data_IF_044474964117
#
_entry.id   IF_044474964117
#
_cell.length_a   1.000
_cell.length_b   1.000
_cell.length_c   1.000
_cell.angle_alpha   90.00
_cell.angle_beta   90.00
_cell.angle_gamma   90.00
#
_symmetry.space_group_name_H-M   'P 1'
#
loop_
_entity.id
_entity.type
_entity.pdbx_description
1 polymer ?
#
# COMPACT_ATOMS: atom_id res chain seq x y z
N UNK A 1 9.85 -2.24 0.04
CA UNK A 1 11.36 -1.59 -1.30
C UNK A 1 10.49 0.07 -1.58
N UNK A 2 9.43 0.22 -1.85
CA UNK A 2 8.86 1.24 -2.26
C UNK A 2 8.95 2.38 -0.68
N UNK A 3 8.86 1.81 0.62
CA UNK A 3 9.12 2.91 1.70
C UNK A 3 10.08 3.57 1.63
N UNK A 4 11.13 3.22 1.03
CA UNK A 4 12.55 3.92 0.74
C UNK A 4 12.50 4.41 -0.57
N UNK A 5 12.27 4.09 -2.12
CA UNK A 5 12.24 4.23 -3.06
C UNK A 5 11.51 5.37 -3.32
N UNK A 6 9.97 5.44 -2.81
CA UNK A 6 9.40 6.62 -2.76
C UNK A 6 9.76 7.52 -2.14
N UNK A 7 10.55 8.17 -0.67
CA UNK A 7 11.02 9.15 0.19
C UNK A 7 12.58 8.82 -0.36
N UNK A 8 13.07 8.71 -1.20
CA UNK A 8 14.49 8.65 -1.87
C UNK A 8 14.49 9.98 -3.03
N UNK A 9 13.43 9.03 -4.03
CA UNK A 9 12.43 10.14 -5.33
C UNK A 9 12.20 11.36 -4.90
N UNK A 10 11.16 11.49 -3.74
CA UNK A 10 11.07 12.66 -3.25
C UNK A 10 11.76 13.51 -2.72
N UNK A 11 13.05 13.17 -2.15
CA UNK A 11 13.88 13.69 -1.70
C UNK A 11 14.29 15.10 -2.32
N UNK A 12 14.20 16.35 -1.42
CA UNK A 12 14.86 17.71 -1.80
C UNK A 12 16.17 18.13 -1.35
N UNK A 13 17.33 18.85 -1.70
CA UNK A 13 18.47 18.55 -1.14
C UNK A 13 19.16 17.73 -1.37
N UNK A 14 20.82 17.54 -1.04
CA UNK A 14 21.69 16.41 -0.95
C UNK A 14 22.08 16.51 0.49
N UNK A 15 22.90 14.89 0.39
CA UNK A 15 23.70 14.05 1.36
C UNK A 15 22.86 13.66 2.82
N UNK A 16 23.31 13.66 3.72
CA UNK A 16 22.76 13.41 4.81
C UNK A 16 21.79 14.04 4.95
N UNK A 17 21.69 15.37 4.87
CA UNK A 17 20.72 16.58 5.25
C UNK A 17 19.88 16.84 4.69
N UNK A 18 18.65 16.43 3.64
CA UNK A 18 17.57 16.59 3.10
C UNK A 18 17.05 18.18 3.52
N UNK A 19 16.32 18.94 2.62
CA UNK A 19 15.90 20.08 3.15
C UNK A 19 14.13 19.73 3.24
N UNK A 20 13.54 18.47 2.65
CA UNK A 20 12.68 17.90 2.94
C UNK A 20 12.84 16.40 2.16
N UNK A 21 11.87 15.55 2.73
CA UNK A 21 11.79 14.02 2.37
C UNK A 21 10.82 13.76 3.42
N UNK A 22 9.28 12.64 2.40
CA UNK A 22 8.78 12.37 3.47
C UNK A 22 8.83 10.96 4.03
N UNK A 23 7.68 11.11 5.13
CA UNK A 23 7.72 9.99 5.06
C UNK A 23 6.80 8.96 4.91
N UNK A 24 7.19 7.94 4.25
CA UNK A 24 6.69 6.75 3.59
C UNK A 24 7.23 5.37 4.75
N UNK A 25 5.89 4.30 4.50
CA UNK A 25 6.05 3.02 4.88
C UNK A 25 4.59 2.49 4.43
N UNK A 26 4.84 0.92 4.58
CA UNK A 26 3.57 0.57 4.11
C UNK A 26 2.78 0.78 5.98
N UNK A 27 1.30 0.66 5.65
CA UNK A 27 0.03 0.15 6.59
C UNK A 27 -0.65 -0.11 6.20
N UNK A 28 -0.04 -2.04 6.41
CA UNK A 28 -0.90 -3.23 6.10
C UNK A 28 -2.00 -4.04 6.88
N UNK A 29 -3.47 -3.71 6.72
CA UNK A 29 -4.36 -4.75 6.83
C UNK A 29 -4.74 -5.98 6.23
N UNK A 30 -3.98 -6.71 6.27
CA UNK A 30 -4.56 -8.32 5.35
C UNK A 30 -5.52 -8.87 5.72
N UNK A 31 -6.08 -10.49 4.77
CA UNK A 31 -7.00 -10.41 5.17
C UNK A 31 -7.20 -11.19 6.72
N UNK A 32 -8.59 -10.88 6.80
CA UNK A 32 -8.60 -11.89 8.19
C UNK A 32 -7.78 -12.97 8.61
N UNK A 33 -7.84 -13.91 7.57
CA UNK A 33 -7.11 -15.25 7.39
C UNK A 33 -5.65 -15.32 8.01
N UNK A 34 -5.06 -14.20 7.59
CA UNK A 34 -3.41 -13.62 7.33
C UNK A 34 -3.16 -12.74 8.50
N UNK A 35 -4.11 -12.10 9.29
CA UNK A 35 -4.58 -11.78 10.59
C UNK A 35 -4.17 -12.69 11.57
N UNK A 36 -5.01 -14.02 11.65
CA UNK A 36 -5.01 -15.03 12.73
C UNK A 36 -3.72 -15.65 12.12
N UNK A 37 -3.40 -16.13 10.99
CA UNK A 37 -2.07 -16.55 10.87
C UNK A 37 -0.81 -15.30 11.60
N UNK A 38 -0.90 -13.97 11.35
CA UNK A 38 0.21 -13.57 12.11
C UNK A 38 0.17 -13.41 13.74
N UNK A 39 -1.28 -13.73 13.86
CA UNK A 39 -1.16 -13.46 15.47
C UNK A 39 -0.67 -14.99 16.24
N UNK A 40 -0.99 -16.03 15.36
CA UNK A 40 -0.81 -17.71 15.78
C UNK A 40 0.78 -17.91 15.51
N UNK A 41 1.54 -17.09 14.23
CA UNK A 41 2.94 -17.28 14.76
C UNK A 41 3.44 -16.10 15.58
N UNK A 42 2.95 -15.12 16.31
CA UNK A 42 3.62 -14.32 16.77
C UNK A 42 3.22 -15.17 18.38
N UNK A 43 2.24 -15.69 18.63
CA UNK A 43 1.65 -16.07 20.03
C UNK A 43 2.56 -17.34 20.43
N UNK A 44 3.25 -18.25 19.44
CA UNK A 44 4.05 -19.46 19.12
C UNK A 44 5.58 -18.79 19.35
N UNK A 45 6.06 -17.63 19.73
CA UNK A 45 7.14 -17.25 20.07
C UNK A 45 7.93 -17.05 18.58
N UNK A 46 7.69 -16.81 17.22
CA UNK A 46 7.68 -16.18 16.02
C UNK A 46 7.90 -18.34 15.29
N UNK A 47 7.66 -18.89 16.20
CA UNK A 47 7.83 -20.31 15.14
C UNK A 47 6.78 -20.46 14.00
N UNK A 48 6.58 -20.41 12.60
CA UNK A 48 5.91 -20.45 12.01
C UNK A 48 5.44 -21.58 11.59
N UNK A 49 3.76 -21.61 11.00
CA UNK A 49 3.20 -23.13 10.99
C UNK A 49 3.55 -23.99 10.01
N UNK A 50 3.73 -24.82 10.04
CA UNK A 50 4.60 -25.79 9.52
C UNK A 50 3.64 -26.46 7.72
N UNK A 51 2.58 -25.86 7.76
CA UNK A 51 1.74 -25.76 6.27
C UNK A 51 1.40 -23.94 6.18
N UNK A 52 1.28 -23.75 4.84
CA UNK A 52 1.11 -22.50 4.11
C UNK A 52 -0.08 -22.52 3.25
N UNK A 53 -0.81 -22.26 2.76
CA UNK A 53 -2.07 -22.05 1.91
C UNK A 53 -2.14 -20.71 1.38
N UNK A 54 -2.66 -20.63 0.06
CA UNK A 54 -2.77 -18.96 -0.56
C UNK A 54 -4.39 -20.23 -1.06
N UNK A 55 -5.18 -18.77 -0.66
CA UNK A 55 -6.83 -18.68 -1.18
C UNK A 55 -6.40 -18.40 -2.53
N UNK A 56 -7.23 -19.56 -3.58
CA UNK A 56 -7.18 -19.35 -5.17
C UNK A 56 -8.89 -18.55 -4.97
N UNK A 57 -9.04 -18.46 -6.44
CA UNK A 57 -10.11 -17.67 -6.69
C UNK A 57 -11.35 -18.29 -6.57
N UNK A 58 -11.52 -19.36 -6.46
CA UNK A 58 -12.10 -20.29 -5.84
C UNK A 58 -12.76 -20.38 -4.85
N UNK A 59 -11.87 -20.46 -3.68
CA UNK A 59 -12.19 -20.79 -2.19
C UNK A 59 -12.47 -19.17 -1.55
N UNK A 60 -12.26 -18.18 -2.47
CA UNK A 60 -12.44 -16.66 -1.41
C UNK A 60 -14.14 -16.81 -1.48
N UNK A 61 -14.84 -16.19 -0.97
CA UNK A 61 -16.71 -16.37 -1.50
C UNK A 61 -16.73 -14.99 -1.90
N UNK A 62 -16.09 -13.63 -1.49
CA UNK A 62 -16.33 -12.38 -1.70
C UNK A 62 -15.14 -11.60 -1.22
N UNK A 63 -14.95 -10.00 -1.19
CA UNK A 63 -14.53 -9.23 -0.71
C UNK A 63 -13.57 -8.22 -1.74
N UNK A 64 -12.54 -7.41 -1.32
CA UNK A 64 -11.30 -6.53 -2.47
C UNK A 64 -10.05 -6.64 -1.89
N UNK A 65 -9.38 -6.08 -2.84
CA UNK A 65 -8.36 -5.94 -2.67
C UNK A 65 -8.41 -4.20 -2.78
N UNK A 66 -8.32 -3.58 -1.27
CA UNK A 66 -8.55 -2.01 -1.64
C UNK A 66 -6.67 -1.46 -1.30
N UNK A 67 -6.22 -1.06 -2.46
CA UNK A 67 -4.42 -0.94 -1.99
C UNK A 67 -4.63 0.38 -2.46
N UNK A 68 -3.70 1.23 -2.23
CA UNK A 68 -3.48 2.75 -2.94
C UNK A 68 -2.78 3.48 -1.98
N UNK A 69 -1.95 4.36 -1.88
CA UNK A 69 -1.64 5.59 -1.33
C UNK A 69 -2.36 6.54 -0.42
N UNK A 70 -1.57 6.42 0.73
CA UNK A 70 -2.20 7.59 1.49
C UNK A 70 -0.90 8.80 1.68
N UNK A 71 -1.58 9.99 1.14
CA UNK A 71 -1.07 11.23 0.96
C UNK A 71 -1.21 12.17 2.56
N UNK A 72 -0.91 12.84 3.56
CA UNK A 72 -1.35 13.48 4.40
C UNK A 72 -0.14 14.50 4.39
N UNK A 73 -0.94 15.18 5.77
CA UNK A 73 0.19 16.67 6.05
C UNK A 73 -0.43 18.03 5.06
N UNK A 74 -1.22 17.85 3.85
CA UNK A 74 -1.32 18.86 3.11
C UNK A 74 -2.58 19.30 3.44
N UNK A 75 -2.81 20.71 2.81
CA UNK A 75 -4.00 21.69 3.59
C UNK A 75 -5.73 20.95 3.50
N UNK A 76 -5.29 19.93 2.75
CA UNK A 76 -6.92 19.43 2.55
C UNK A 76 -6.50 17.97 3.30
N UNK A 77 -5.50 17.95 4.33
CA UNK A 77 -5.83 17.29 5.48
C UNK A 77 -5.17 15.66 4.29
N UNK A 78 -5.87 14.81 4.10
CA UNK A 78 -5.36 13.90 3.62
C UNK A 78 -6.06 13.15 2.59
N UNK A 79 -5.35 12.55 1.26
CA UNK A 79 -5.48 11.95 0.37
C UNK A 79 -5.56 10.74 -0.39
N UNK A 80 -5.83 9.83 -0.24
CA UNK A 80 -6.07 8.34 -0.59
C UNK A 80 -6.49 7.67 -2.05
N UNK A 81 -5.48 7.44 -2.93
CA UNK A 81 -5.99 7.33 -4.18
C UNK A 81 -5.26 5.61 -4.53
N UNK A 82 -6.16 4.97 -5.52
CA UNK A 82 -6.22 3.46 -4.99
C UNK A 82 -7.42 2.91 -6.07
N UNK A 83 -6.77 1.54 -6.36
CA UNK A 83 -7.63 0.73 -6.77
C UNK A 83 -8.50 -0.32 -5.84
N UNK A 84 -10.05 -0.33 -5.83
CA UNK A 84 -11.11 -1.33 -4.75
C UNK A 84 -10.82 -2.12 -5.85
N UNK A 85 -10.48 -2.88 -6.32
CA UNK A 85 -10.51 -4.65 -6.94
C UNK A 85 -10.96 -5.55 -6.66
N UNK A 86 -12.63 -5.79 -6.82
CA UNK A 86 -13.31 -7.08 -6.08
C UNK A 86 -12.76 -8.32 -6.86
N UNK A 87 -13.17 -9.82 -5.93
CA UNK A 87 -12.89 -11.06 -6.48
C UNK A 87 -13.48 -11.28 -7.60
N UNK A 88 -14.91 -11.12 -7.86
CA UNK A 88 -16.18 -10.96 -8.56
C UNK A 88 -15.75 -10.67 -10.26
N UNK A 89 -15.01 -9.07 -9.77
CA UNK A 89 -14.32 -8.60 -11.09
C UNK A 89 -12.98 -9.32 -12.14
N UNK A 90 -12.44 -8.97 -11.08
CA UNK A 90 -11.07 -10.33 -11.10
C UNK A 90 -11.20 -11.81 -11.66
N UNK A 91 -12.42 -12.22 -11.25
CA UNK A 91 -12.89 -13.55 -11.91
C UNK A 91 -13.13 -13.66 -13.66
N UNK A 92 -13.81 -11.97 -13.78
CA UNK A 92 -14.42 -11.93 -15.19
C UNK A 92 -13.07 -11.61 -16.33
N UNK A 93 -12.20 -10.57 -15.46
CA UNK A 93 -10.97 -10.19 -16.06
C UNK A 93 -10.06 -11.21 -16.44
N UNK A 94 -9.56 -11.82 -15.71
CA UNK A 94 -8.40 -12.85 -15.95
C UNK A 94 -8.32 -14.04 -14.82
N UNK A 95 -8.00 -15.38 -15.32
CA UNK A 95 -8.40 -16.80 -14.72
C UNK A 95 -7.30 -16.86 -13.69
N UNK A 96 -7.21 -17.90 -12.83
CA UNK A 96 -6.29 -18.03 -11.82
C UNK A 96 -5.48 -17.83 -10.97
N UNK A 97 -6.28 -16.33 -10.97
CA UNK A 97 -5.81 -15.25 -9.85
C UNK A 97 -7.07 -14.71 -8.69
N UNK A 98 -6.75 -13.85 -7.50
CA UNK A 98 -7.54 -13.33 -6.91
C UNK A 98 -7.48 -12.13 -7.10
N UNK A 99 -7.47 -11.07 -6.39
CA UNK A 99 -7.64 -9.52 -6.57
C UNK A 99 -6.49 -8.79 -6.51
N UNK A 100 -5.79 -9.70 -5.03
CA UNK A 100 -4.25 -9.23 -4.99
C UNK A 100 -3.50 -10.08 -5.84
N UNK A 101 -4.18 -10.97 -6.69
CA UNK A 101 -2.76 -11.58 -7.86
C UNK A 101 -2.97 -10.45 -8.85
N UNK A 102 -4.56 -10.00 -9.07
CA UNK A 102 -4.38 -9.61 -10.56
C UNK A 102 -3.72 -7.77 -10.41
N UNK A 103 -3.55 -7.27 -9.19
CA UNK A 103 -2.86 -5.98 -8.95
C UNK A 103 -1.78 -6.23 -9.48
N UNK A 104 -0.85 -7.30 -9.07
CA UNK A 104 0.83 -7.52 -9.10
C UNK A 104 0.74 -8.25 -10.77
N UNK A 105 -0.01 -8.58 -11.00
CA UNK A 105 0.43 -9.75 -12.55
C UNK A 105 0.15 -8.75 -13.40
N UNK A 106 -0.96 -7.41 -13.69
CA UNK A 106 -1.13 -6.23 -14.51
C UNK A 106 -0.26 -5.50 -14.23
N UNK A 107 0.61 -4.81 -12.89
CA UNK A 107 1.60 -4.38 -12.93
C UNK A 107 2.67 -5.01 -13.69
N UNK A 108 3.23 -6.10 -13.88
CA UNK A 108 4.02 -6.85 -14.14
C UNK A 108 3.90 -6.75 -15.60
N UNK A 109 2.75 -6.89 -16.04
CA UNK A 109 2.44 -6.70 -17.69
C UNK A 109 3.18 -5.53 -18.28
N UNK A 110 2.63 -4.45 -17.56
CA UNK A 110 2.70 -2.83 -17.30
C UNK A 110 4.38 -2.86 -17.67
N UNK A 111 4.98 -3.14 -16.34
CA UNK A 111 6.30 -3.18 -16.65
C UNK A 111 6.81 -3.77 -17.49
N UNK A 112 6.70 -5.12 -18.23
CA UNK A 112 7.41 -5.62 -19.61
C UNK A 112 6.96 -4.60 -20.58
N UNK A 113 5.66 -4.00 -21.07
CA UNK A 113 5.18 -3.13 -21.76
C UNK A 113 5.78 -1.84 -21.99
N UNK A 114 6.18 -1.28 -20.73
CA UNK A 114 7.60 -0.18 -20.65
C UNK A 114 8.95 -0.29 -21.07
N UNK A 115 9.17 -1.94 -20.35
CA UNK A 115 10.58 -2.05 -20.82
C UNK A 115 10.99 -2.45 -22.30
N UNK A 116 9.55 -2.88 -22.74
CA UNK A 116 10.07 -3.02 -24.33
C UNK A 116 9.52 -1.81 -25.14
N UNK A 117 9.08 -1.01 -24.90
CA UNK A 117 9.41 0.48 -25.31
C UNK A 117 10.21 1.42 -25.42
N UNK A 118 10.89 1.13 -23.69
CA UNK A 118 12.58 2.32 -23.29
C UNK A 118 12.97 0.65 -23.09
N UNK A 119 13.98 0.21 -23.99
CA UNK A 119 15.14 -1.06 -23.73
C UNK A 119 16.54 -0.63 -23.69
N UNK A 120 16.26 0.47 -23.45
CA UNK A 120 17.79 1.40 -23.35
C UNK A 120 18.04 2.03 -21.99
N UNK A 121 17.03 2.02 -21.04
CA UNK A 121 16.95 2.77 -19.90
C UNK A 121 17.73 2.08 -18.94
N UNK A 122 18.29 1.39 -18.92
CA UNK A 122 19.10 0.83 -18.11
C UNK A 122 18.49 -0.30 -16.56
N UNK A 123 18.97 -0.33 -15.51
CA UNK A 123 18.50 -0.31 -14.35
C UNK A 123 17.77 0.88 -14.36
N UNK A 124 15.98 0.38 -13.66
CA UNK A 124 15.46 1.31 -13.11
C UNK A 124 14.37 0.72 -12.46
N UNK A 125 13.48 1.66 -11.28
CA UNK A 125 12.34 1.31 -10.49
C UNK A 125 11.54 2.06 -10.94
N UNK A 126 9.92 1.38 -10.55
CA UNK A 126 8.68 1.94 -10.77
C UNK A 126 8.84 3.95 -10.94
N UNK A 127 9.40 4.25 -9.92
CA UNK A 127 9.29 5.80 -9.45
C UNK A 127 10.08 6.27 -10.80
N UNK A 128 10.84 5.83 -11.51
CA UNK A 128 11.79 6.17 -12.83
C UNK A 128 11.09 6.16 -14.21
N UNK A 129 10.10 5.52 -14.28
CA UNK A 129 8.75 4.37 -15.29
C UNK A 129 8.04 6.00 -15.83
N UNK A 130 7.30 6.09 -16.89
CA UNK A 130 6.01 6.61 -17.08
C UNK A 130 4.92 5.94 -16.83
N UNK A 131 4.62 6.90 -15.49
CA UNK A 131 3.56 6.18 -14.73
C UNK A 131 2.19 6.51 -15.05
N UNK A 132 1.74 7.25 -16.22
CA UNK A 132 0.66 7.00 -16.93
C UNK A 132 1.02 6.02 -18.36
N UNK A 133 2.18 6.00 -18.51
CA UNK A 133 1.82 4.87 -19.92
C UNK A 133 1.94 3.36 -19.22
N UNK A 134 2.33 2.90 -18.20
CA UNK A 134 2.08 1.95 -16.83
C UNK A 134 0.77 1.96 -16.74
N UNK A 135 -0.05 3.34 -15.81
CA UNK A 135 -1.27 3.06 -15.47
C UNK A 135 -2.17 2.87 -16.61
N UNK A 136 -2.34 3.19 -17.70
CA UNK A 136 -3.02 3.48 -19.03
C UNK A 136 -3.37 1.93 -19.54
N UNK A 137 -1.92 0.95 -19.46
CA UNK A 137 -2.13 -0.68 -19.66
C UNK A 137 -2.56 -1.00 -18.69
N UNK A 138 -2.60 -0.53 -17.34
CA UNK A 138 -2.69 -1.25 -15.72
C UNK A 138 -4.42 -1.30 -15.84
N UNK A 139 -4.85 -0.07 -15.60
CA UNK A 139 -6.22 0.85 -15.36
C UNK A 139 -6.90 -0.74 -15.71
N UNK A 140 -7.35 -1.27 -16.86
CA UNK A 140 -7.78 -2.85 -17.08
C UNK A 140 -8.51 -3.58 -16.51
N UNK A 141 -7.16 -3.39 -15.49
CA UNK A 141 -7.39 -4.75 -14.45
C UNK A 141 -7.31 -3.96 -12.85
N UNK A 142 -7.82 -2.82 -12.60
CA UNK A 142 -7.37 -2.46 -11.30
C UNK A 142 -8.79 -2.36 -10.59
N UNK A 143 -10.26 -2.49 -11.44
CA UNK A 143 -11.47 -2.40 -11.17
C UNK A 143 -11.62 -0.59 -10.75
N UNK A 144 -12.52 -0.21 -9.92
CA UNK A 144 -12.79 1.09 -9.50
C UNK A 144 -11.14 1.93 -9.10
N UNK A 145 -10.58 2.75 -9.47
CA UNK A 145 -9.35 3.37 -9.43
C UNK A 145 -10.34 4.98 -8.84
N UNK A 146 -9.74 4.99 -7.61
CA UNK A 146 -10.41 6.62 -6.91
C UNK A 146 -9.73 7.05 -6.07
N UNK A 147 -10.09 8.72 -6.33
CA UNK A 147 -9.57 9.35 -4.88
C UNK A 147 -10.59 9.70 -4.10
N UNK A 148 -10.02 9.82 -2.74
CA UNK A 148 -11.01 10.09 -1.72
C UNK A 148 -10.58 11.14 -0.91
N UNK A 149 -10.59 12.62 -0.48
CA UNK A 149 -10.26 13.04 0.55
C UNK A 149 -10.68 12.82 2.07
N UNK A 150 -10.17 12.76 2.92
CA UNK A 150 -10.82 12.70 4.25
C UNK A 150 -10.27 13.89 5.50
N UNK A 151 -11.15 14.29 6.79
CA UNK A 151 -10.43 14.48 8.06
C UNK A 151 -10.21 14.22 8.56
N UNK A 152 -9.99 12.66 8.67
CA UNK A 152 -9.27 12.24 9.78
C UNK A 152 -7.88 11.99 9.69
N UNK A 153 -7.95 12.19 10.90
CA UNK A 153 -6.17 12.07 11.58
C UNK A 153 -6.09 11.10 12.15
N UNK A 154 -4.78 10.95 12.94
CA UNK A 154 -4.66 9.63 14.06
C UNK A 154 -4.49 10.18 15.35
N UNK A 155 -5.05 11.33 15.60
CA UNK A 155 -5.40 12.32 16.49
C UNK A 155 -6.87 11.66 16.63
N UNK A 156 -7.70 11.36 15.75
CA UNK A 156 -9.21 11.06 15.89
C UNK A 156 -9.39 10.11 17.28
N UNK A 157 -10.78 10.80 17.94
CA UNK A 157 -11.18 9.86 19.40
C UNK A 157 -9.81 9.91 20.57
N UNK A 158 -9.04 10.32 20.40
CA UNK A 158 -7.49 10.44 21.25
C UNK A 158 -7.43 11.63 22.22
N UNK A 159 -6.91 11.46 23.41
CA UNK A 159 -6.53 10.41 23.86
C UNK A 159 -7.80 9.65 24.21
N UNK A 160 -7.76 8.51 24.76
CA UNK A 160 -8.88 7.44 25.30
C UNK A 160 -8.75 7.64 26.82
N UNK A 161 -9.05 6.38 26.96
CA UNK A 161 -9.31 6.54 28.98
C UNK A 161 -7.84 6.15 29.60
N UNK A 162 -6.84 5.77 28.73
CA UNK A 162 -5.15 6.10 29.39
C UNK A 162 -4.51 6.80 28.81
N UNK A 163 -3.43 7.81 29.59
CA UNK A 163 -2.06 8.52 28.66
C UNK A 163 -2.12 8.19 27.79
N UNK A 164 -1.60 8.93 26.96
CA UNK A 164 -0.99 8.73 25.76
C UNK A 164 0.32 9.91 25.61
N UNK A 165 1.23 9.53 24.70
CA UNK A 165 2.32 10.17 24.29
C UNK A 165 2.18 11.25 23.01
N UNK A 166 1.44 11.81 23.01
CA UNK A 166 1.04 12.71 21.56
C UNK A 166 1.47 14.20 21.15
N UNK A 167 1.89 13.97 19.77
CA UNK A 167 2.10 15.17 19.73
C UNK A 167 0.47 16.07 19.10
N UNK A 168 0.26 16.84 19.64
CA UNK A 168 -0.83 17.73 19.80
C UNK A 168 -0.89 18.69 18.63
N UNK A 169 0.30 19.56 18.13
CA UNK A 169 0.31 20.41 17.37
C UNK A 169 0.57 19.76 15.96
N UNK A 170 1.22 18.71 15.50
CA UNK A 170 1.17 17.79 14.01
C UNK A 170 0.49 16.94 14.38
N UNK A 171 -0.37 16.58 14.18
CA UNK A 171 -1.67 15.27 14.05
C UNK A 171 -0.57 13.86 13.08
N UNK A 172 0.27 14.26 12.32
CA UNK A 172 0.66 13.73 11.32
C UNK A 172 1.85 12.78 11.55
N UNK A 173 2.91 13.09 12.88
CA UNK A 173 3.93 12.86 13.24
C UNK A 173 3.69 11.51 13.58
N UNK A 174 4.68 11.04 13.46
CA UNK A 174 4.68 9.41 13.52
C UNK A 174 4.80 8.96 14.97
N UNK A 175 4.91 9.70 15.83
CA UNK A 175 4.66 9.13 17.18
C UNK A 175 3.03 8.88 17.64
N UNK A 176 2.60 10.08 16.92
CA UNK A 176 0.64 9.45 16.94
C UNK A 176 0.54 8.39 15.72
N UNK A 177 1.17 8.01 15.06
CA UNK A 177 1.14 7.11 14.09
C UNK A 177 1.11 5.59 14.63
N UNK A 178 2.26 5.88 15.20
CA UNK A 178 2.81 4.21 15.60
C UNK A 178 1.60 4.05 16.83
N UNK A 179 1.40 3.01 17.07
CA UNK A 179 1.00 1.93 17.89
C UNK A 179 2.12 1.63 18.80
N UNK A 180 2.02 2.12 20.51
CA UNK A 180 2.88 2.19 21.72
C UNK A 180 2.27 1.86 22.60
N UNK A 181 2.70 0.68 23.32
CA UNK A 181 2.71 0.53 24.81
C UNK A 181 2.37 1.67 25.75
N UNK A 182 0.97 2.01 26.19
CA UNK A 182 1.15 2.89 27.30
C UNK A 182 2.36 2.99 28.54
#
# INVERSE_FOLDING_TARGET
NEAISIADYYTVGKGAKPDYRPTCHYAYHPSNDAILSLHEMFGRAGDPQKKHHILNEHEIVDGVDELGVLLYGHKKNAYWYGSQLSIEETRKLAPYQNATGLQVTSAVIAGMVWALENPRAGIVEADEMDYKRCLDLQRPYLGPVKGYYTDWTPLQNRPGLFPEDLDKEDPWQFRNILYRQP
#
